data_IF_187839459368
#
_entry.id   IF_187839459368
#
_cell.length_a   1.000
_cell.length_b   1.000
_cell.length_c   1.000
_cell.angle_alpha   90.00
_cell.angle_beta   90.00
_cell.angle_gamma   90.00
#
_symmetry.space_group_name_H-M   'P 1'
#
loop_
_entity.id
_entity.type
_entity.pdbx_description
1 polymer ?
#
# COMPACT_ATOMS: atom_id res chain seq x y z
N UNK A 1 0.57 25.25 0.73
CA UNK A 1 -0.82 25.98 0.52
C UNK A 1 -2.37 25.75 0.71
N UNK A 2 -2.15 26.10 1.94
CA UNK A 2 -3.85 26.00 2.30
C UNK A 2 -4.86 26.71 1.26
N UNK A 3 -6.09 26.13 1.29
CA UNK A 3 -7.16 26.50 0.49
C UNK A 3 -7.00 25.53 -0.95
N UNK A 4 -6.37 25.05 -1.55
CA UNK A 4 -5.75 24.87 -2.69
C UNK A 4 -6.12 23.01 -2.71
N UNK A 5 -6.56 22.56 -4.26
CA UNK A 5 -6.34 21.30 -4.61
C UNK A 5 -6.12 20.51 -4.30
N UNK A 6 -4.53 21.00 -5.12
CA UNK A 6 -3.41 20.18 -5.63
C UNK A 6 -2.44 21.52 -5.46
N UNK A 7 -1.09 20.58 -5.19
CA UNK A 7 -0.15 21.71 -5.24
C UNK A 7 1.16 20.79 -5.69
N UNK A 8 2.11 21.20 -6.53
CA UNK A 8 3.53 20.76 -6.75
C UNK A 8 4.57 20.56 -5.65
N UNK A 9 5.71 19.63 -5.76
CA UNK A 9 6.62 19.59 -5.47
C UNK A 9 7.29 18.94 -6.03
N UNK A 10 8.92 18.87 -5.77
CA UNK A 10 10.15 18.34 -6.16
C UNK A 10 10.65 16.99 -5.10
N UNK A 11 10.63 15.69 -5.32
CA UNK A 11 10.46 14.31 -5.69
C UNK A 11 12.24 14.36 -5.83
N UNK A 12 13.69 14.75 -5.35
CA UNK A 12 14.46 14.92 -5.58
C UNK A 12 15.07 15.92 -6.64
N UNK A 13 14.64 15.34 -7.69
CA UNK A 13 15.08 15.92 -9.07
C UNK A 13 14.09 15.83 -9.96
N UNK A 14 12.61 14.63 -9.59
CA UNK A 14 11.13 14.72 -10.26
C UNK A 14 10.38 15.64 -10.25
N UNK A 15 10.12 15.97 -10.78
CA UNK A 15 8.36 17.05 -10.28
C UNK A 15 7.32 16.04 -9.80
N UNK A 16 6.45 16.72 -8.63
CA UNK A 16 5.17 15.24 -8.71
C UNK A 16 4.30 16.41 -7.92
N UNK A 17 3.01 15.86 -8.27
CA UNK A 17 1.86 16.15 -8.35
C UNK A 17 1.33 15.97 -6.24
N UNK A 18 0.94 16.58 -5.89
CA UNK A 18 0.54 15.95 -4.25
C UNK A 18 -1.25 16.77 -4.29
N UNK A 19 -2.28 15.91 -4.74
CA UNK A 19 -3.62 16.10 -4.51
C UNK A 19 -4.56 15.81 -3.25
N UNK A 20 -4.73 16.85 -2.77
CA UNK A 20 -5.63 17.04 -1.43
C UNK A 20 -7.70 16.75 -1.68
N UNK A 21 -7.80 17.05 -2.76
CA UNK A 21 -9.58 16.70 -3.25
C UNK A 21 -9.58 15.50 -3.41
N UNK A 22 -10.59 15.34 -2.81
CA UNK A 22 -11.30 13.76 -2.52
C UNK A 22 -11.88 13.53 -4.23
N UNK A 23 -12.51 14.40 -4.15
CA UNK A 23 -13.09 14.14 -6.03
C UNK A 23 -11.54 13.93 -6.68
N UNK A 24 -10.91 14.14 -6.63
CA UNK A 24 -9.90 14.26 -7.86
C UNK A 24 -8.59 12.73 -7.22
N UNK A 25 -8.77 12.19 -6.21
CA UNK A 25 -7.97 11.34 -5.84
C UNK A 25 -9.25 10.25 -6.00
N UNK A 26 -10.42 10.69 -6.09
CA UNK A 26 -11.25 9.35 -6.38
C UNK A 26 -11.31 8.59 -7.47
N UNK A 27 -11.25 9.93 -8.83
CA UNK A 27 -10.91 9.87 -10.18
C UNK A 27 -9.85 9.53 -10.79
N UNK A 28 -8.59 9.68 -9.94
CA UNK A 28 -7.28 9.42 -10.46
C UNK A 28 -6.84 7.90 -9.99
N UNK A 29 -7.63 7.62 -8.44
CA UNK A 29 -7.37 5.56 -8.22
C UNK A 29 -8.55 4.72 -8.63
N UNK A 30 -9.65 5.43 -9.08
CA UNK A 30 -10.67 4.09 -9.03
C UNK A 30 -11.02 4.67 -10.41
N UNK A 31 -11.80 6.04 -10.93
CA UNK A 31 -12.51 5.96 -12.09
C UNK A 31 -11.63 5.76 -13.55
N UNK A 32 -10.80 6.32 -13.34
CA UNK A 32 -9.72 6.96 -14.45
C UNK A 32 -7.94 5.92 -14.11
N UNK A 33 -8.21 5.10 -13.22
CA UNK A 33 -6.94 4.67 -12.61
C UNK A 33 -5.87 3.64 -14.06
N UNK A 34 -6.64 3.69 -15.04
CA UNK A 34 -6.11 3.00 -16.33
C UNK A 34 -5.02 3.80 -16.70
N UNK A 35 -4.99 5.23 -16.75
CA UNK A 35 -3.92 6.31 -16.59
C UNK A 35 -3.07 6.69 -16.36
N UNK A 36 -3.49 6.21 -14.77
CA UNK A 36 -2.71 6.44 -13.51
C UNK A 36 -2.08 4.88 -13.13
N UNK A 37 -1.86 3.58 -13.90
CA UNK A 37 -1.54 2.52 -13.38
C UNK A 37 -0.22 2.62 -12.84
N UNK A 38 1.11 3.50 -13.44
CA UNK A 38 2.25 3.27 -13.25
C UNK A 38 2.48 4.07 -12.10
N UNK A 39 2.31 3.65 -11.11
CA UNK A 39 2.53 4.91 -9.55
C UNK A 39 3.25 4.24 -8.93
N UNK A 40 4.57 4.35 -9.21
CA UNK A 40 5.52 3.37 -8.57
C UNK A 40 6.88 4.20 -7.76
N UNK A 41 7.28 3.87 -6.88
CA UNK A 41 8.82 3.98 -6.41
C UNK A 41 10.05 3.29 -7.60
N UNK A 42 11.00 4.18 -7.53
CA UNK A 42 12.14 3.53 -8.51
C UNK A 42 11.89 1.77 -8.37
N UNK A 43 11.80 1.43 -9.48
CA UNK A 43 12.33 -0.38 -8.80
C UNK A 43 14.06 -0.65 -8.92
N UNK A 44 14.92 -1.02 -7.95
CA UNK A 44 15.74 -1.05 -7.97
C UNK A 44 15.59 -2.30 -8.82
N UNK A 45 15.91 -2.45 -9.97
CA UNK A 45 16.36 -3.42 -11.18
C UNK A 45 16.92 -4.92 -10.68
N UNK A 46 17.61 -4.91 -9.37
CA UNK A 46 18.77 -6.22 -9.20
C UNK A 46 17.87 -6.94 -7.88
N UNK A 47 17.10 -6.05 -7.26
CA UNK A 47 16.71 -6.79 -5.51
C UNK A 47 15.62 -8.12 -6.27
N UNK A 48 15.18 -9.47 -5.81
CA UNK A 48 14.27 -9.86 -5.67
C UNK A 48 13.11 -9.23 -4.78
N UNK A 49 13.27 -8.94 -3.68
CA UNK A 49 12.12 -7.94 -3.19
C UNK A 49 11.01 -6.96 -4.31
N UNK A 50 11.88 -6.27 -4.75
CA UNK A 50 11.06 -5.49 -6.22
C UNK A 50 10.13 -6.20 -7.08
N UNK A 51 9.91 -7.62 -6.97
CA UNK A 51 8.87 -8.23 -7.69
C UNK A 51 7.84 -8.26 -7.07
N UNK A 52 7.56 -7.22 -6.68
CA UNK A 52 6.20 -6.79 -5.68
C UNK A 52 5.11 -6.01 -6.12
N UNK A 53 3.28 -6.17 -5.40
CA UNK A 53 2.73 -5.36 -6.04
C UNK A 53 2.71 -4.02 -5.89
N UNK A 54 3.89 -3.76 -5.11
CA UNK A 54 4.01 -2.41 -5.12
C UNK A 54 5.45 -1.38 -6.32
N UNK A 55 5.68 -1.79 -6.90
CA UNK A 55 7.10 -1.97 -7.80
C UNK A 55 6.56 -2.28 -9.03
N UNK A 56 5.81 -3.58 -9.63
CA UNK A 56 5.45 -4.24 -10.35
C UNK A 56 4.11 -3.12 -11.30
N UNK A 57 4.43 -3.22 -12.73
CA UNK A 57 3.77 -2.10 -13.42
C UNK A 57 3.49 -2.88 -14.60
N UNK A 58 1.96 -2.79 -15.10
CA UNK A 58 1.63 -3.04 -16.39
C UNK A 58 1.09 -4.21 -16.00
N UNK A 59 0.97 -5.40 -17.10
CA UNK A 59 0.39 -6.63 -17.20
C UNK A 59 1.48 -7.69 -16.30
N UNK A 60 2.31 -7.46 -15.83
CA UNK A 60 3.12 -7.98 -14.69
C UNK A 60 2.39 -7.45 -13.20
N UNK A 61 1.79 -6.37 -13.22
CA UNK A 61 1.40 -5.83 -11.97
C UNK A 61 0.00 -6.61 -12.03
N UNK A 62 -0.83 -6.50 -12.99
CA UNK A 62 -2.40 -6.98 -13.48
C UNK A 62 -2.84 -8.60 -13.11
N UNK A 63 -1.20 -9.30 -13.80
CA UNK A 63 -1.38 -10.64 -13.63
C UNK A 63 -1.11 -11.34 -12.03
N UNK A 64 -0.03 -10.58 -11.47
CA UNK A 64 0.12 -11.13 -9.47
C UNK A 64 -1.29 -10.66 -9.35
N UNK A 65 -1.47 -9.24 -9.16
CA UNK A 65 -2.84 -8.66 -8.40
C UNK A 65 -4.27 -9.55 -8.51
N UNK A 66 -3.95 -10.11 -9.86
CA UNK A 66 -5.59 -11.08 -10.25
C UNK A 66 -5.15 -12.54 -9.36
N UNK A 67 -3.52 -13.15 -9.48
CA UNK A 67 -3.34 -13.97 -8.47
C UNK A 67 -3.78 -13.98 -7.19
N UNK A 68 -3.26 -12.84 -6.48
CA UNK A 68 -3.74 -12.56 -4.92
C UNK A 68 -5.00 -12.54 -4.89
N UNK A 69 -5.45 -11.89 -5.48
CA UNK A 69 -6.86 -10.88 -4.39
C UNK A 69 -7.76 -12.23 -4.45
N UNK A 70 -8.20 -13.04 -4.64
CA UNK A 70 -8.67 -14.89 -3.72
C UNK A 70 -8.20 -14.74 -2.97
N UNK A 71 -7.15 -14.71 -2.59
CA UNK A 71 -6.72 -14.86 -0.86
C UNK A 71 -7.23 -14.47 0.12
N UNK A 72 -7.81 -13.14 -0.22
CA UNK A 72 -7.79 -11.47 0.57
C UNK A 72 -9.62 -11.52 0.29
N UNK A 73 -10.27 -13.07 0.30
CA UNK A 73 -11.86 -12.87 0.18
C UNK A 73 -11.88 -12.46 1.95
N UNK A 74 -13.45 -12.29 2.14
CA UNK A 74 -13.88 -11.89 3.34
C UNK A 74 -13.89 -13.20 4.11
N UNK A 75 -14.64 -14.31 3.68
CA UNK A 75 -14.65 -16.21 3.91
C UNK A 75 -13.23 -16.61 4.75
N UNK A 76 -12.06 -16.30 4.08
CA UNK A 76 -10.58 -16.61 4.11
C UNK A 76 -9.84 -15.66 5.54
N UNK A 77 -10.32 -13.66 5.08
CA UNK A 77 -10.19 -13.21 6.26
C UNK A 77 -10.59 -13.33 7.62
N UNK A 78 -11.84 -14.43 7.68
CA UNK A 78 -12.37 -14.57 8.92
C UNK A 78 -12.00 -15.48 9.71
N UNK A 79 -11.46 -16.52 8.82
CA UNK A 79 -10.53 -17.58 9.06
C UNK A 79 -9.28 -17.33 9.50
N UNK A 80 -8.43 -16.19 9.06
CA UNK A 80 -7.06 -15.66 9.62
C UNK A 80 -7.64 -15.13 10.96
N UNK A 81 -9.04 -14.54 11.04
CA UNK A 81 -8.79 -13.48 12.09
C UNK A 81 -8.36 -13.92 13.52
N UNK A 82 -8.40 -15.26 13.80
CA UNK A 82 -7.57 -15.84 15.37
C UNK A 82 -6.40 -15.74 15.28
N UNK A 83 -5.80 -15.88 14.50
CA UNK A 83 -4.35 -15.82 14.44
C UNK A 83 -3.62 -14.93 14.44
N UNK A 84 -4.53 -13.28 14.02
CA UNK A 84 -4.32 -11.76 13.83
C UNK A 84 -4.62 -11.50 15.72
N UNK A 85 -5.50 -12.46 16.51
CA UNK A 85 -5.72 -11.63 17.60
C UNK A 85 -4.08 -12.38 18.46
N UNK A 86 -3.98 -13.73 18.50
CA UNK A 86 -3.05 -14.70 18.97
C UNK A 86 -1.80 -13.69 18.65
N UNK A 87 -1.39 -12.93 17.55
CA UNK A 87 -0.39 -12.45 17.58
C UNK A 87 -0.27 -10.66 18.45
N UNK A 88 -1.82 -10.59 18.12
CA UNK A 88 -1.66 -9.39 18.93
C UNK A 88 -1.31 -9.60 20.49
N UNK A 89 -2.03 -10.61 21.50
CA UNK A 89 -2.12 -11.22 22.44
C UNK A 89 -0.66 -10.94 23.03
N UNK A 90 -0.37 -11.65 21.49
CA UNK A 90 1.38 -12.35 22.32
C UNK A 90 2.01 -10.65 22.35
N UNK A 91 1.89 -9.96 21.41
CA UNK A 91 2.37 -8.81 21.43
C UNK A 91 2.47 -7.70 22.79
N UNK A 92 1.21 -7.98 23.36
CA UNK A 92 0.58 -6.98 24.77
C UNK A 92 1.62 -7.68 25.74
N UNK A 93 1.32 -9.02 25.67
CA UNK A 93 2.20 -9.39 26.67
C UNK A 93 3.75 -9.23 26.87
N UNK A 94 4.64 -9.23 25.62
CA UNK A 94 5.80 -9.01 25.22
C UNK A 94 6.37 -7.82 26.04
N UNK A 95 5.18 -6.28 25.35
CA UNK A 95 5.20 -5.18 25.76
C UNK A 95 4.92 -4.93 27.52
N UNK A 96 3.73 -5.66 27.87
CA UNK A 96 4.19 -5.63 29.73
C UNK A 96 5.12 -6.46 30.17
N UNK A 97 5.77 -7.09 30.15
CA UNK A 97 7.03 -8.02 30.22
C UNK A 97 7.99 -6.86 30.18
N UNK A 98 8.28 -6.07 29.02
CA UNK A 98 9.42 -5.02 28.97
C UNK A 98 9.15 -4.03 30.06
N UNK A 99 7.85 -3.83 30.46
CA UNK A 99 7.31 -2.84 31.44
C UNK A 99 7.84 -2.91 32.78
N UNK A 100 7.41 -4.40 32.98
CA UNK A 100 7.49 -4.60 34.41
C UNK A 100 9.08 -5.44 34.51
N UNK A 101 9.73 -6.00 33.85
CA UNK A 101 11.29 -6.50 34.49
C UNK A 101 12.54 -5.23 33.98
N UNK A 102 13.14 -5.33 34.66
CA UNK A 102 14.47 -5.11 35.40
C UNK A 102 15.22 -5.29 33.77
#
# INVERSE_FOLDING_TARGET
FPGERFFGYFRVRVPALVVKDVDLIQKILVKDFSHFQNQGFPSISSDLLSRNLFHLKGEGWRALRHKLSPTFTSGKMKFMFSQFLTAGDHLLESIEESRFGE
#
